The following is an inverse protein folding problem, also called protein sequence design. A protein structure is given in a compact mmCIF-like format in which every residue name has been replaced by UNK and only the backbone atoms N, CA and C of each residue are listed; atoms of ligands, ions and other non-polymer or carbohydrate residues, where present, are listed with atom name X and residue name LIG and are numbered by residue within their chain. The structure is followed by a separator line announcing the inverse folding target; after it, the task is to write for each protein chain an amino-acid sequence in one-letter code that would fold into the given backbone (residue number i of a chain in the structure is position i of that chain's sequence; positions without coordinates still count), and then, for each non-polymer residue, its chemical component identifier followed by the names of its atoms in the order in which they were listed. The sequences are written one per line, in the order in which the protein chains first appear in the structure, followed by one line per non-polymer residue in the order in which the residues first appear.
data_IF_146825289251
#
_entry.id   IF_146825289251
#
_cell.length_a   1.000
_cell.length_b   1.000
_cell.length_c   1.000
_cell.angle_alpha   90.00
_cell.angle_beta   90.00
_cell.angle_gamma   90.00
#
_symmetry.space_group_name_H-M   'P 1'
#
loop_
_entity.id
_entity.type
_entity.pdbx_description
1 polymer ?
#
# COMPACT_ATOMS: atom_id res chain seq x y z
N UNK A 1 22.20 50.16 26.10
CA UNK A 1 22.47 49.58 24.81
C UNK A 1 21.21 48.79 24.70
N UNK A 2 20.04 48.55 23.58
CA UNK A 2 18.99 48.05 23.30
C UNK A 2 19.65 46.98 21.91
N UNK A 3 19.73 45.66 22.35
CA UNK A 3 19.82 44.97 21.62
C UNK A 3 18.59 44.73 20.52
N UNK A 4 18.43 45.18 18.92
CA UNK A 4 17.14 44.82 18.07
C UNK A 4 18.24 43.62 17.47
N UNK A 5 17.01 42.27 17.71
CA UNK A 5 16.76 40.60 16.83
C UNK A 5 16.62 41.19 15.72
N UNK A 6 16.96 41.26 14.77
CA UNK A 6 16.52 41.27 13.11
C UNK A 6 15.87 39.39 13.29
N UNK A 7 15.02 39.11 13.14
CA UNK A 7 14.48 37.62 12.38
C UNK A 7 14.49 37.89 11.36
N UNK A 8 15.46 36.66 10.60
CA UNK A 8 15.43 36.90 8.91
C UNK A 8 14.67 35.85 9.24
N UNK A 9 13.63 35.87 8.62
CA UNK A 9 12.76 35.25 7.69
C UNK A 9 13.01 34.47 6.60
N UNK A 10 13.72 33.52 6.63
CA UNK A 10 13.99 32.97 5.29
C UNK A 10 12.76 31.96 5.20
N UNK A 11 12.70 32.30 3.64
CA UNK A 11 11.54 31.65 3.25
C UNK A 11 11.68 29.99 2.99
N UNK A 12 11.15 28.77 4.02
CA UNK A 12 11.03 27.73 3.53
C UNK A 12 10.84 27.09 2.18
N UNK A 13 11.71 26.71 1.24
CA UNK A 13 10.80 26.28 0.64
C UNK A 13 10.38 24.54 0.97
N UNK A 14 9.13 24.56 0.54
CA UNK A 14 9.02 22.66 0.91
C UNK A 14 9.68 21.78 -0.14
N UNK A 15 10.09 21.31 0.18
CA UNK A 15 10.50 20.11 -0.64
C UNK A 15 9.79 18.87 -1.35
N UNK A 16 9.76 18.63 -2.37
CA UNK A 16 8.92 18.22 -3.18
C UNK A 16 8.18 17.23 -2.77
N UNK A 17 7.16 16.40 -3.00
CA UNK A 17 6.69 15.32 -2.57
C UNK A 17 6.96 13.97 -3.68
N UNK A 18 7.63 13.21 -3.13
CA UNK A 18 7.76 11.85 -3.79
C UNK A 18 6.72 11.13 -4.21
N UNK A 19 5.37 10.73 -5.00
CA UNK A 19 4.49 9.89 -4.54
C UNK A 19 4.46 8.95 -5.75
N UNK A 20 4.70 7.88 -5.25
CA UNK A 20 4.52 5.89 -5.26
C UNK A 20 3.36 5.59 -5.35
N UNK A 21 2.57 4.86 -6.89
CA UNK A 21 1.42 4.35 -6.84
C UNK A 21 2.12 2.38 -6.62
N UNK A 22 0.93 2.25 -5.94
CA UNK A 22 0.52 0.59 -5.72
C UNK A 22 -0.69 0.45 -5.78
N UNK A 23 -0.42 0.18 -6.87
CA UNK A 23 -2.01 -0.65 -7.64
C UNK A 23 -1.78 -2.01 -8.38
N UNK A 24 -2.77 -2.63 -7.73
CA UNK A 24 -2.51 -4.46 -8.22
C UNK A 24 -3.61 -4.96 -7.07
N UNK A 25 -3.46 -6.37 -7.09
CA UNK A 25 -4.34 -7.65 -6.61
C UNK A 25 -3.75 -8.89 -5.92
N UNK A 26 -4.45 -9.13 -4.79
CA UNK A 26 -3.83 -10.60 -4.68
C UNK A 26 -2.60 -9.79 -3.02
N UNK A 27 -1.45 -10.26 -3.61
CA UNK A 27 -0.18 -10.00 -3.13
C UNK A 27 -0.09 -8.33 -2.98
N UNK A 28 -0.12 -7.60 -3.63
CA UNK A 28 -0.68 -6.16 -3.55
C UNK A 28 -1.77 -5.63 -2.48
N UNK A 29 -2.54 -6.36 -2.02
CA UNK A 29 -3.27 -5.62 -1.34
C UNK A 29 -2.96 -6.24 0.33
N UNK A 30 -2.11 -7.73 -0.07
CA UNK A 30 -1.43 -7.68 1.05
C UNK A 30 -2.13 -8.67 2.48
N UNK A 31 -1.65 -9.98 1.92
CA UNK A 31 -2.94 -11.02 2.58
C UNK A 31 -1.72 -11.57 4.15
N UNK A 32 -0.62 -11.30 4.43
CA UNK A 32 0.24 -11.44 4.92
C UNK A 32 -0.24 -11.01 6.53
N UNK A 33 0.18 -11.49 7.49
CA UNK A 33 -0.14 -10.92 9.25
C UNK A 33 1.00 -10.54 10.02
N UNK A 34 0.25 -9.50 10.70
CA UNK A 34 1.47 -8.82 11.59
C UNK A 34 2.11 -10.07 12.40
N UNK A 35 1.65 -10.90 12.60
CA UNK A 35 2.60 -12.20 13.62
C UNK A 35 3.51 -13.09 13.07
N UNK A 36 3.61 -12.44 11.27
CA UNK A 36 4.39 -13.66 10.93
C UNK A 36 5.82 -12.73 10.43
N UNK A 37 5.87 -11.62 10.49
CA UNK A 37 6.90 -11.17 10.07
C UNK A 37 8.45 -11.61 10.70
N UNK A 38 8.46 -12.29 11.99
CA UNK A 38 9.40 -12.32 12.44
C UNK A 38 10.00 -13.43 11.70
N UNK A 39 9.60 -14.80 10.96
CA UNK A 39 10.05 -15.70 10.22
C UNK A 39 10.98 -14.70 9.28
N UNK A 40 10.91 -13.85 8.46
CA UNK A 40 11.93 -13.13 7.65
C UNK A 40 12.97 -13.08 8.15
N UNK A 41 13.24 -13.30 9.36
CA UNK A 41 14.80 -13.60 10.51
C UNK A 41 15.66 -15.15 9.52
N UNK A 42 14.52 -16.28 9.37
CA UNK A 42 14.95 -17.45 8.54
C UNK A 42 16.06 -17.52 7.61
N UNK A 43 15.85 -16.08 6.76
CA UNK A 43 16.86 -15.87 5.59
C UNK A 43 17.97 -14.79 6.34
N UNK A 44 19.07 -15.32 6.20
CA UNK A 44 20.06 -14.15 6.95
C UNK A 44 20.21 -13.33 6.07
N UNK A 45 19.80 -13.07 4.75
CA UNK A 45 19.33 -11.79 3.55
C UNK A 45 18.42 -10.91 3.97
N UNK A 46 17.69 -11.68 5.00
CA UNK A 46 16.36 -10.59 4.95
C UNK A 46 15.84 -10.29 6.42
N UNK A 47 16.99 -10.71 7.25
CA UNK A 47 17.17 -10.25 8.63
C UNK A 47 17.38 -8.78 9.15
N UNK A 48 18.46 -8.40 8.22
CA UNK A 48 18.38 -6.72 8.03
C UNK A 48 16.87 -5.78 8.36
N UNK A 49 16.18 -6.56 7.31
CA UNK A 49 14.72 -5.60 7.20
C UNK A 49 14.12 -6.10 8.59
N UNK A 50 14.18 -7.31 9.38
CA UNK A 50 13.00 -7.03 10.22
C UNK A 50 13.30 -5.84 11.41
N UNK A 51 14.88 -5.85 11.44
CA UNK A 51 15.18 -4.98 12.39
C UNK A 51 14.82 -3.39 11.89
N UNK A 52 14.77 -3.30 10.92
CA UNK A 52 13.85 -1.95 10.31
C UNK A 52 12.05 -2.14 10.50
N UNK A 53 11.90 -3.26 10.60
CA UNK A 53 10.49 -3.21 10.88
C UNK A 53 9.53 -2.70 12.28
N UNK A 54 10.62 -3.25 13.18
CA UNK A 54 10.14 -3.15 14.46
C UNK A 54 10.35 -1.93 15.04
N UNK A 55 10.18 -1.31 16.32
CA UNK A 55 10.78 0.23 16.74
C UNK A 55 11.24 -0.94 17.74
N UNK A 56 11.73 0.26 19.04
CA UNK A 56 12.52 -0.21 19.83
C UNK A 56 11.55 -0.79 21.53
N UNK A 57 10.35 -0.62 21.27
CA UNK A 57 9.36 -2.15 22.24
C UNK A 57 8.76 -2.79 21.24
N UNK A 58 9.31 -3.14 20.51
CA UNK A 58 8.76 -4.14 19.94
C UNK A 58 7.64 -4.14 18.53
N UNK A 59 6.53 -2.65 18.89
CA UNK A 59 6.04 -2.95 17.59
C UNK A 59 6.57 -2.42 16.22
N UNK A 60 5.38 -2.86 15.44
CA UNK A 60 5.59 -2.28 13.78
C UNK A 60 6.15 -0.91 13.84
N UNK A 61 7.09 -0.43 13.16
CA UNK A 61 7.95 0.78 13.32
C UNK A 61 7.10 1.78 12.37
N UNK A 62 6.96 2.92 12.39
CA UNK A 62 6.03 3.98 11.94
C UNK A 62 7.58 4.72 11.34
N UNK A 63 7.21 4.89 9.94
CA UNK A 63 8.09 5.90 8.64
C UNK A 63 7.67 7.51 9.41
N UNK A 64 9.26 7.98 9.41
CA UNK A 64 8.99 8.98 9.43
C UNK A 64 8.87 10.12 8.38
N UNK A 65 8.78 9.91 7.75
CA UNK A 65 8.83 10.91 6.17
C UNK A 65 7.61 10.32 4.95
N UNK A 66 6.96 8.93 5.30
CA UNK A 66 6.32 8.11 4.67
C UNK A 66 4.92 8.24 5.29
N UNK A 67 4.01 8.56 4.16
CA UNK A 67 2.27 8.71 4.58
C UNK A 67 1.84 7.67 3.05
N UNK A 68 0.77 6.82 3.84
CA UNK A 68 -0.03 6.18 3.00
C UNK A 68 -1.62 6.98 3.01
N UNK A 69 -1.71 6.52 1.95
CA UNK A 69 -3.47 6.73 1.41
C UNK A 69 -3.60 5.31 0.48
N UNK A 70 -4.89 4.08 1.54
CA UNK A 70 -4.81 3.44 0.79
C UNK A 70 -6.57 3.56 0.46
N UNK A 71 -7.33 3.37 -0.81
CA UNK A 71 -8.68 2.84 -0.78
C UNK A 71 -8.71 1.57 -1.26
N UNK A 72 -9.33 0.98 -0.60
CA UNK A 72 -9.54 -0.74 0.03
C UNK A 72 -11.03 -0.84 0.43
N UNK A 73 -11.51 -1.88 0.44
CA UNK A 73 -12.87 -2.43 1.20
C UNK A 73 -13.23 -3.74 0.97
N UNK A 74 -13.98 -3.99 1.43
CA UNK A 74 -15.15 -5.50 1.14
C UNK A 74 -16.37 -5.21 0.01
N UNK A 75 -16.32 -5.70 -1.21
CA UNK A 75 -17.30 -5.83 -2.40
C UNK A 75 -16.96 -4.55 -2.52
N UNK A 76 -18.45 -3.76 -2.73
CA UNK A 76 -18.58 -1.97 -3.43
C UNK A 76 -18.21 -0.99 -2.16
N UNK A 77 -17.99 -1.72 -0.80
CA UNK A 77 -17.98 -0.93 0.21
C UNK A 77 -16.58 -0.50 0.42
N UNK A 78 -15.92 0.50 -0.67
CA UNK A 78 -14.51 0.81 -1.04
C UNK A 78 -14.34 2.33 -0.08
N UNK A 79 -13.58 2.87 0.80
CA UNK A 79 -13.32 3.48 1.51
C UNK A 79 -11.98 3.78 1.43
N UNK A 80 -11.16 5.25 1.91
CA UNK A 80 -10.08 5.92 2.19
C UNK A 80 -9.38 5.39 3.64
N UNK A 81 -8.39 5.04 4.12
CA UNK A 81 -7.80 4.15 5.04
C UNK A 81 -6.21 5.70 4.72
N UNK A 82 -5.98 6.14 5.74
CA UNK A 82 -4.51 7.09 5.75
C UNK A 82 -3.95 7.44 6.89
N UNK A 83 -2.50 7.58 6.82
CA UNK A 83 -1.92 7.91 8.15
C UNK A 83 -0.34 7.97 7.65
N UNK A 84 0.51 8.10 8.84
CA UNK A 84 2.22 7.43 8.49
C UNK A 84 1.83 6.42 8.40
N UNK A 85 2.57 5.88 7.57
CA UNK A 85 3.26 4.41 7.21
C UNK A 85 3.66 3.53 8.29
N UNK A 86 2.97 2.65 8.68
CA UNK A 86 3.52 1.43 9.03
C UNK A 86 2.45 -0.17 9.20
N UNK A 87 2.74 -1.43 9.61
CA UNK A 87 2.07 -2.28 9.10
C UNK A 87 0.49 -2.05 9.46
N UNK A 88 -0.10 -3.28 8.99
CA UNK A 88 -1.83 -2.83 8.97
C UNK A 88 -2.27 -2.20 7.92
N UNK A 89 -1.70 -1.92 6.79
CA UNK A 89 -2.37 -1.41 5.82
C UNK A 89 -2.42 -2.56 4.23
N UNK A 90 -2.02 -3.61 4.82
CA UNK A 90 -2.87 -4.74 4.27
C UNK A 90 -4.39 -5.10 3.95
N UNK A 91 -4.64 -6.24 3.22
CA UNK A 91 -5.99 -5.96 3.17
C UNK A 91 -6.93 -5.76 4.04
N UNK A 92 -7.90 -4.69 3.81
CA UNK A 92 -9.29 -3.97 5.07
C UNK A 92 -10.12 -4.83 4.23
N UNK A 93 -11.31 -4.93 5.55
CA UNK A 93 -12.94 -5.10 5.33
C UNK A 93 -13.28 -3.66 5.46
N UNK A 94 -13.27 -3.40 6.34
CA UNK A 94 -13.36 -1.80 6.68
C UNK A 94 -12.54 -1.07 6.77
N UNK A 95 -12.05 0.58 5.68
CA UNK A 95 -11.11 0.65 4.96
C UNK A 95 -10.50 1.62 6.05
N UNK A 96 -10.83 2.06 7.20
CA UNK A 96 -9.94 2.96 7.98
C UNK A 96 -9.58 2.02 9.17
N UNK A 97 -9.95 0.50 9.25
CA UNK A 97 -9.35 -0.11 10.18
C UNK A 97 -8.42 -1.29 9.84
N UNK A 98 -7.61 -1.25 10.52
CA UNK A 98 -6.56 -2.53 10.10
C UNK A 98 -6.90 -3.72 11.43
N UNK A 99 -6.94 -4.82 10.36
CA UNK A 99 -6.87 -6.33 11.06
C UNK A 99 -6.20 -7.17 11.15
N UNK A 100 -4.60 -6.47 11.03
CA UNK A 100 -3.28 -7.28 11.51
C UNK A 100 -2.96 -7.73 10.34
N UNK A 101 -3.69 -7.46 9.21
CA UNK A 101 -2.85 -7.49 7.74
C UNK A 101 -1.80 -6.76 7.28
N UNK A 102 -0.96 -6.80 6.02
CA UNK A 102 0.10 -6.61 5.99
C UNK A 102 0.49 -6.41 4.46
N UNK A 103 1.32 -5.70 3.85
CA UNK A 103 1.53 -5.94 2.28
C UNK A 103 2.67 -5.32 1.63
N UNK A 104 3.01 -5.66 0.79
CA UNK A 104 4.27 -4.85 0.56
C UNK A 104 4.58 -3.49 0.88
N UNK A 105 3.68 -2.74 1.16
CA UNK A 105 3.45 -1.08 1.30
C UNK A 105 4.40 -1.28 2.58
N UNK A 106 4.09 -1.98 3.67
CA UNK A 106 5.35 -1.49 4.69
C UNK A 106 6.60 -1.23 4.42
N UNK A 107 7.22 -2.69 3.96
CA UNK A 107 9.10 -2.94 3.60
C UNK A 107 9.74 -1.78 2.66
N UNK A 108 8.59 -1.74 1.29
CA UNK A 108 8.83 -0.98 0.75
C UNK A 108 8.65 0.32 0.78
N UNK A 109 7.70 1.16 2.09
CA UNK A 109 7.63 2.44 2.43
C UNK A 109 8.95 2.49 4.03
N UNK A 110 9.10 2.15 4.34
CA UNK A 110 10.53 1.48 5.02
C UNK A 110 12.00 1.86 4.44
N UNK A 111 11.92 1.16 3.21
CA UNK A 111 13.14 1.18 2.47
C UNK A 111 13.22 2.41 1.51
N UNK A 112 12.20 3.09 1.53
CA UNK A 112 11.89 4.47 0.70
C UNK A 112 12.19 5.69 2.14
N UNK A 113 12.32 5.66 2.93
CA UNK A 113 12.02 6.42 4.36
C UNK A 113 13.86 6.10 4.43
N UNK A 114 14.18 5.34 4.36
CA UNK A 114 16.03 5.59 4.78
C UNK A 114 16.51 6.33 3.18
N UNK A 115 16.03 5.54 2.21
CA UNK A 115 16.73 6.72 0.90
C UNK A 115 16.77 8.05 0.60
N UNK A 116 15.20 8.04 0.82
CA UNK A 116 15.51 9.22 0.49
C UNK A 116 14.77 10.55 1.56
N UNK A 117 15.02 11.75 1.36
CA UNK A 117 14.62 12.42 2.62
C UNK A 117 13.63 13.76 2.40
N UNK A 118 12.83 13.41 1.35
CA UNK A 118 11.67 14.63 1.01
C UNK A 118 10.92 13.79 1.21
N UNK A 119 9.51 14.31 1.84
CA UNK A 119 8.07 13.66 1.98
C UNK A 119 7.93 12.64 1.13
N UNK A 120 7.10 11.70 1.32
CA UNK A 120 6.45 10.54 0.62
C UNK A 120 4.42 10.16 0.85
N UNK A 121 4.26 10.02 -0.28
CA UNK A 121 3.02 9.54 0.24
C UNK A 121 3.12 8.22 -1.25
N UNK A 122 2.67 7.18 -0.59
CA UNK A 122 1.88 5.92 -0.91
C UNK A 122 0.46 5.88 -1.73
N UNK A 123 0.33 6.14 -2.78
CA UNK A 123 -0.92 5.73 -3.12
C UNK A 123 -1.39 4.50 -3.15
N UNK A 124 -2.09 3.24 -2.74
CA UNK A 124 -2.30 2.19 -2.51
C UNK A 124 -3.69 2.05 -3.21
N UNK A 125 -4.06 1.13 -4.42
CA UNK A 125 -5.04 0.85 -4.79
C UNK A 125 -5.23 -0.46 -5.31
N UNK A 126 -5.74 -1.23 -4.22
CA UNK A 126 -5.29 -2.45 -4.35
C UNK A 126 -6.22 -3.78 -3.78
N UNK A 127 -6.58 -4.59 -4.49
CA UNK A 127 -8.08 -5.45 -3.66
C UNK A 127 -8.07 -6.61 -4.18
N UNK A 128 -8.45 -7.96 -3.84
CA UNK A 128 -8.17 -9.35 -3.88
C UNK A 128 -9.45 -9.48 -4.81
N UNK A 129 -9.17 -10.78 -5.63
CA UNK A 129 -10.03 -11.39 -6.92
C UNK A 129 -10.59 -10.33 -8.17
N UNK A 130 -10.02 -9.41 -8.73
CA UNK A 130 -9.46 -8.52 -9.47
C UNK A 130 -8.67 -8.98 -10.40
N UNK A 131 -9.01 -8.54 -11.86
CA UNK A 131 -8.41 -8.83 -13.18
C UNK A 131 -7.49 -8.25 -13.61
N UNK A 132 -6.37 -7.46 -14.29
CA UNK A 132 -5.95 -6.68 -15.48
C UNK A 132 -7.05 -6.68 -16.31
N UNK A 133 -7.73 -7.93 -16.96
CA UNK A 133 -8.35 -7.83 -18.34
C UNK A 133 -9.86 -7.09 -17.95
N UNK A 134 -9.86 -7.35 -16.90
CA UNK A 134 -11.65 -6.75 -16.62
C UNK A 134 -11.38 -5.63 -15.58
N UNK A 135 -11.07 -5.63 -14.40
CA UNK A 135 -11.09 -4.73 -13.26
C UNK A 135 -10.64 -3.67 -13.27
N UNK A 136 -9.12 -3.27 -14.00
CA UNK A 136 -7.90 -2.65 -14.17
C UNK A 136 -7.81 -2.08 -15.49
N UNK A 137 -9.11 -2.35 -16.32
CA UNK A 137 -9.16 -1.84 -17.78
C UNK A 137 -9.30 -0.55 -17.95
N UNK A 138 -8.39 0.79 -18.86
CA UNK A 138 -9.23 1.80 -18.46
C UNK A 138 -10.84 2.29 -19.13
N UNK A 139 -11.07 3.25 -18.55
CA UNK A 139 -12.91 3.09 -18.83
C UNK A 139 -12.66 3.75 -20.18
N UNK A 140 -12.16 4.07 -21.37
CA UNK A 140 -11.54 4.19 -22.68
C UNK A 140 -12.12 2.77 -23.36
N UNK A 141 -11.62 2.18 -22.88
CA UNK A 141 -11.82 0.53 -23.61
C UNK A 141 -13.01 -0.51 -23.43
N UNK A 142 -14.09 0.37 -22.64
CA UNK A 142 -15.16 -0.28 -22.63
C UNK A 142 -15.10 -1.33 -21.98
N UNK A 143 -16.37 -2.05 -21.50
CA UNK A 143 -16.53 -3.37 -20.85
C UNK A 143 -16.09 -4.25 -21.77
N UNK A 144 -15.41 -5.02 -20.77
CA UNK A 144 -14.50 -6.68 -21.92
C UNK A 144 -15.32 -7.82 -21.99
N UNK A 145 -15.15 -8.27 -23.03
CA UNK A 145 -16.81 -9.04 -23.67
C UNK A 145 -15.65 -10.21 -23.90
N UNK A 146 -15.88 -11.23 -23.25
CA UNK A 146 -15.56 -12.99 -23.73
C UNK A 146 -15.84 -13.31 -24.66
N UNK A 147 -14.63 -13.90 -25.42
CA UNK A 147 -15.00 -14.52 -26.71
C UNK A 147 -15.30 -16.06 -26.45
N UNK A 148 -15.49 -16.27 -27.78
CA UNK A 148 -16.00 -17.74 -27.87
C UNK A 148 -15.08 -19.24 -27.00
N UNK A 149 -13.81 -18.83 -27.24
CA UNK A 149 -13.14 -19.68 -26.28
C UNK A 149 -13.01 -19.60 -24.47
N UNK A 150 -13.18 -18.46 -24.64
CA UNK A 150 -12.52 -17.94 -23.02
C UNK A 150 -14.31 -18.21 -22.42
N UNK A 151 -15.72 -18.05 -22.74
CA UNK A 151 -16.63 -18.55 -22.58
C UNK A 151 -16.71 -20.24 -21.93
N UNK A 152 -16.11 -20.74 -23.41
CA UNK A 152 -16.30 -22.42 -22.97
C UNK A 152 -15.09 -22.97 -21.68
N UNK A 153 -13.60 -21.70 -21.82
CA UNK A 153 -12.61 -22.19 -20.83
C UNK A 153 -12.95 -21.87 -19.18
N UNK A 154 -14.01 -20.73 -18.68
CA UNK A 154 -14.34 -20.37 -17.59
C UNK A 154 -15.95 -20.84 -17.39
N UNK A 155 -16.54 -22.36 -18.02
CA UNK A 155 -17.15 -22.94 -17.67
C UNK A 155 -16.98 -23.64 -16.58
N UNK A 156 -17.25 -23.15 -15.00
CA UNK A 156 -16.64 -23.72 -13.77
C UNK A 156 -17.33 -22.87 -12.84
N UNK A 157 -16.64 -23.11 -11.37
CA UNK A 157 -17.16 -21.93 -10.35
C UNK A 157 -16.11 -21.02 -10.59
N UNK A 158 -16.71 -19.78 -10.75
CA UNK A 158 -16.68 -18.35 -11.55
C UNK A 158 -15.51 -18.07 -10.67
N UNK A 159 -14.37 -17.86 -11.49
CA UNK A 159 -12.96 -17.60 -11.31
C UNK A 159 -12.83 -16.03 -11.06
N UNK A 160 -11.94 -15.80 -9.95
CA UNK A 160 -11.90 -14.48 -9.71
C UNK A 160 -11.43 -13.37 -10.61
N UNK A 161 -12.62 -12.07 -10.53
CA UNK A 161 -12.31 -11.08 -11.96
C UNK A 161 -12.78 -11.40 -13.90
N UNK A 162 -13.65 -12.66 -13.77
CA UNK A 162 -14.20 -13.14 -14.86
C UNK A 162 -15.50 -12.12 -14.97
N UNK A 163 -16.02 -11.03 -15.81
CA UNK A 163 -17.05 -10.39 -15.70
C UNK A 163 -18.23 -11.67 -15.82
N UNK A 164 -19.69 -10.56 -15.48
CA UNK A 164 -20.69 -11.45 -15.58
C UNK A 164 -21.13 -11.38 -17.01
N UNK A 165 -21.65 -11.98 -18.30
CA UNK A 165 -22.44 -12.47 -18.81
C UNK A 165 -23.70 -11.58 -19.35
#
# INVERSE_FOLDING_TARGET
MVFQLLAIAGAVQARPLKVFILAGQSNMEGHARVETFDYIEDDPSTAPLLKRMRATDGQPAICDHVWISYYTGAGEANGEGHGKLTAGYGARQTPNEANGKIGPEFTFGLTLDAALTEPILLIKTAWGGKSLHTDFRPPSAGPYVLNEVQKKLYYGPKAHGVPDD
#
